data_IF_317974101170
#
_entry.id   IF_317974101170
#
_cell.length_a   1.000
_cell.length_b   1.000
_cell.length_c   1.000
_cell.angle_alpha   90.00
_cell.angle_beta   90.00
_cell.angle_gamma   90.00
#
_symmetry.space_group_name_H-M   'P 1'
#
loop_
_entity.id
_entity.type
_entity.pdbx_description
1 polymer ?
#
# COMPACT_ATOMS: atom_id res chain seq x y z
N UNK A 1 46.04 -33.98 -34.79
CA UNK A 1 46.64 -33.22 -33.65
C UNK A 1 46.33 -31.65 -34.10
N UNK A 2 45.40 -31.19 -33.64
CA UNK A 2 45.58 -30.10 -33.12
C UNK A 2 44.50 -29.12 -32.43
N UNK A 3 45.63 -29.54 -31.38
CA UNK A 3 45.17 -28.77 -29.83
C UNK A 3 45.44 -26.85 -30.37
N UNK A 4 44.05 -26.31 -29.95
CA UNK A 4 44.08 -25.22 -30.48
C UNK A 4 43.81 -24.04 -28.88
N UNK A 5 45.28 -24.19 -27.74
CA UNK A 5 45.25 -23.91 -26.80
C UNK A 5 44.80 -22.40 -26.77
N UNK A 6 43.30 -21.89 -26.35
CA UNK A 6 42.99 -20.54 -25.90
C UNK A 6 43.68 -20.22 -25.01
N UNK A 7 44.66 -18.76 -25.28
CA UNK A 7 45.79 -18.69 -24.27
C UNK A 7 44.77 -17.20 -23.75
N UNK A 8 44.25 -17.30 -22.53
CA UNK A 8 43.30 -16.81 -21.79
C UNK A 8 43.75 -15.67 -21.13
N UNK A 9 43.82 -14.50 -21.07
CA UNK A 9 44.41 -13.29 -20.29
C UNK A 9 43.56 -12.51 -19.15
N UNK A 10 44.04 -12.15 -17.94
CA UNK A 10 42.97 -11.58 -17.01
C UNK A 10 43.10 -10.43 -17.47
N UNK A 11 41.44 -9.82 -16.87
CA UNK A 11 40.84 -8.89 -17.41
C UNK A 11 41.04 -7.76 -16.04
N UNK A 12 41.70 -8.44 -15.22
CA UNK A 12 42.40 -7.37 -14.43
C UNK A 12 43.45 -6.91 -14.36
N UNK A 13 44.59 -7.62 -14.77
CA UNK A 13 45.64 -6.59 -14.61
C UNK A 13 47.14 -7.64 -16.14
N UNK A 14 45.68 -8.05 -17.28
CA UNK A 14 46.42 -8.50 -18.51
C UNK A 14 47.90 -9.44 -18.52
N UNK A 15 47.58 -10.48 -17.55
CA UNK A 15 49.01 -10.93 -17.50
C UNK A 15 48.11 -12.62 -18.07
N UNK A 16 48.58 -13.32 -18.75
CA UNK A 16 48.55 -15.08 -19.05
C UNK A 16 48.04 -15.61 -18.18
N UNK A 17 46.78 -16.56 -18.21
CA UNK A 17 46.10 -17.60 -17.35
C UNK A 17 46.14 -18.87 -17.96
N UNK A 18 46.94 -19.77 -17.35
CA UNK A 18 46.83 -20.95 -17.54
C UNK A 18 45.97 -22.08 -17.89
N UNK A 19 45.89 -22.79 -18.92
CA UNK A 19 44.48 -23.63 -18.95
C UNK A 19 43.83 -24.03 -17.51
N UNK A 20 42.54 -23.44 -17.40
CA UNK A 20 42.01 -23.95 -15.95
C UNK A 20 42.17 -23.12 -14.84
N UNK A 21 42.77 -22.15 -15.04
CA UNK A 21 43.11 -21.46 -13.89
C UNK A 21 41.93 -20.96 -13.20
N UNK A 22 41.52 -20.98 -11.86
CA UNK A 22 40.69 -20.34 -11.03
C UNK A 22 40.83 -19.20 -10.60
N UNK A 23 42.38 -18.45 -10.24
CA UNK A 23 42.55 -17.17 -10.15
C UNK A 23 43.66 -17.27 -10.30
N UNK A 24 44.15 -15.53 -10.84
CA UNK A 24 45.38 -14.81 -11.36
C UNK A 24 46.52 -15.34 -10.40
N UNK A 25 47.53 -15.56 -10.37
CA UNK A 25 48.87 -15.94 -9.90
C UNK A 25 49.76 -14.70 -9.88
N UNK A 26 49.28 -13.74 -11.17
CA UNK A 26 49.93 -12.05 -10.91
C UNK A 26 49.27 -11.14 -9.52
N UNK A 27 48.11 -11.67 -9.89
CA UNK A 27 46.87 -10.13 -9.39
C UNK A 27 46.12 -11.01 -7.89
N UNK A 28 45.97 -12.14 -7.86
CA UNK A 28 45.32 -12.43 -7.07
C UNK A 28 43.98 -12.42 -7.78
N UNK A 29 43.33 -12.21 -8.33
CA UNK A 29 41.89 -11.69 -9.29
C UNK A 29 41.17 -13.45 -9.15
N UNK A 30 40.11 -13.56 -9.02
CA UNK A 30 39.25 -14.59 -9.15
C UNK A 30 39.31 -14.78 -10.70
N UNK A 31 39.16 -16.09 -11.56
CA UNK A 31 39.00 -15.86 -12.90
C UNK A 31 37.74 -16.68 -13.13
N UNK A 32 36.41 -15.67 -13.26
CA UNK A 32 35.13 -16.32 -13.39
C UNK A 32 35.28 -17.71 -14.85
N UNK A 33 35.43 -18.55 -14.76
CA UNK A 33 35.11 -19.74 -15.98
C UNK A 33 33.89 -18.89 -16.67
N UNK A 34 33.81 -18.71 -17.51
CA UNK A 34 32.47 -18.94 -18.79
C UNK A 34 32.38 -19.85 -19.53
N UNK A 35 31.23 -20.79 -18.52
CA UNK A 35 31.06 -21.79 -18.34
C UNK A 35 29.64 -21.94 -17.43
N UNK A 36 29.90 -21.08 -16.47
CA UNK A 36 28.33 -20.82 -15.78
C UNK A 36 27.62 -20.59 -16.85
N UNK A 37 26.28 -21.38 -17.20
CA UNK A 37 25.10 -20.55 -17.93
C UNK A 37 24.65 -19.70 -16.93
N UNK A 38 24.14 -18.41 -17.73
CA UNK A 38 23.63 -17.70 -17.06
C UNK A 38 21.81 -18.69 -17.20
N UNK A 39 21.93 -19.34 -15.67
CA UNK A 39 20.64 -19.75 -15.67
C UNK A 39 19.71 -18.97 -15.26
N UNK A 40 18.76 -18.16 -16.33
CA UNK A 40 17.63 -18.31 -16.24
C UNK A 40 16.80 -19.32 -15.51
N UNK A 41 16.89 -19.35 -13.73
CA UNK A 41 16.23 -20.56 -13.68
C UNK A 41 14.58 -20.03 -13.65
N UNK A 42 14.10 -20.97 -14.01
CA UNK A 42 12.65 -21.19 -14.04
C UNK A 42 11.68 -20.79 -12.85
N UNK A 43 12.11 -21.03 -11.71
CA UNK A 43 11.74 -20.73 -10.29
C UNK A 43 12.04 -19.47 -9.57
N UNK A 44 13.01 -18.72 -10.13
CA UNK A 44 12.99 -17.19 -10.32
C UNK A 44 11.83 -16.35 -10.87
N UNK A 45 11.79 -16.56 -12.23
CA UNK A 45 10.95 -15.68 -12.72
C UNK A 45 9.42 -16.28 -12.84
N UNK A 46 8.92 -17.99 -12.39
CA UNK A 46 7.95 -17.88 -11.86
C UNK A 46 7.72 -17.35 -10.72
N UNK A 47 8.14 -17.16 -9.59
CA UNK A 47 8.42 -16.45 -8.38
C UNK A 47 8.11 -15.14 -8.37
N UNK A 48 9.05 -14.00 -9.53
CA UNK A 48 8.27 -13.29 -10.19
C UNK A 48 7.19 -12.35 -10.84
N UNK A 49 6.60 -13.09 -11.32
CA UNK A 49 5.28 -13.10 -12.49
C UNK A 49 4.52 -13.46 -11.45
N UNK A 50 4.30 -14.34 -10.18
CA UNK A 50 3.64 -14.56 -9.01
C UNK A 50 2.93 -13.00 -8.21
N UNK A 51 4.59 -13.08 -8.24
CA UNK A 51 4.73 -11.50 -7.04
C UNK A 51 4.11 -10.22 -7.96
N UNK A 52 3.92 -10.14 -9.43
CA UNK A 52 3.78 -8.79 -10.47
C UNK A 52 2.15 -9.25 -10.31
N UNK A 53 1.61 -10.10 -10.36
CA UNK A 53 0.07 -10.79 -10.32
C UNK A 53 -0.52 -9.86 -9.03
N UNK A 54 0.02 -10.61 -7.80
CA UNK A 54 -0.17 -10.33 -6.68
C UNK A 54 -0.42 -8.96 -6.07
N UNK A 55 0.49 -7.88 -6.78
CA UNK A 55 0.96 -7.02 -6.69
C UNK A 55 -0.12 -5.90 -7.52
N UNK A 56 -0.42 -6.43 -8.55
CA UNK A 56 -1.46 -5.80 -9.58
C UNK A 56 -3.14 -5.99 -9.13
N UNK A 57 -3.34 -7.00 -8.27
CA UNK A 57 -4.45 -7.58 -7.74
C UNK A 57 -4.94 -6.50 -6.50
N UNK A 58 -3.81 -6.07 -5.31
CA UNK A 58 -3.61 -5.33 -4.14
C UNK A 58 -3.97 -3.95 -5.03
N UNK A 59 -3.48 -3.55 -6.07
CA UNK A 59 -3.59 -2.09 -6.57
C UNK A 59 -4.87 -2.10 -7.34
N UNK A 60 -5.20 -3.00 -7.85
CA UNK A 60 -6.52 -2.65 -8.34
C UNK A 60 -7.74 -2.90 -7.16
N UNK A 61 -7.59 -3.65 -5.94
CA UNK A 61 -8.68 -3.66 -4.89
C UNK A 61 -8.74 -2.01 -4.53
N UNK A 62 -7.43 -1.64 -4.05
CA UNK A 62 -6.68 -0.12 -3.31
C UNK A 62 -7.53 0.71 -4.15
N UNK A 63 -8.00 0.60 -5.76
CA UNK A 63 -8.51 1.67 -6.35
C UNK A 63 -10.11 1.33 -6.26
N UNK A 64 -10.84 -0.09 -6.03
CA UNK A 64 -11.97 0.12 -6.21
C UNK A 64 -12.63 0.37 -4.81
N UNK A 65 -11.73 0.47 -3.99
CA UNK A 65 -11.66 0.74 -2.87
C UNK A 65 -11.81 2.25 -2.28
N UNK A 66 -11.00 2.76 -2.82
CA UNK A 66 -10.97 4.24 -2.75
C UNK A 66 -11.98 4.76 -3.60
N UNK A 67 -12.40 4.57 -4.73
CA UNK A 67 -13.76 4.81 -5.55
C UNK A 67 -14.89 4.52 -4.38
N UNK A 68 -15.28 3.78 -4.19
CA UNK A 68 -16.64 2.88 -3.06
C UNK A 68 -15.82 3.79 -2.01
N UNK A 69 -15.14 4.45 -1.59
CA UNK A 69 -15.06 5.01 -0.35
C UNK A 69 -15.29 6.47 -0.92
N UNK A 70 -15.02 6.96 -1.94
CA UNK A 70 -15.28 8.33 -2.60
C UNK A 70 -17.18 8.09 -2.76
N UNK A 71 -17.30 7.91 -3.22
CA UNK A 71 -18.89 7.62 -3.81
C UNK A 71 -19.69 8.03 -2.60
N UNK A 72 -19.24 6.42 -1.77
CA UNK A 72 -20.14 6.62 -0.48
C UNK A 72 -20.23 7.47 0.26
N UNK A 73 -18.94 8.53 0.32
CA UNK A 73 -18.94 9.84 1.09
C UNK A 73 -19.61 10.75 0.58
N UNK A 74 -19.44 10.79 -0.63
CA UNK A 74 -20.46 11.66 -1.12
C UNK A 74 -21.98 11.61 -1.37
N UNK A 75 -22.54 10.25 -1.76
CA UNK A 75 -23.48 9.98 -1.49
C UNK A 75 -24.00 10.37 0.12
N UNK A 76 -23.11 10.00 1.14
CA UNK A 76 -23.26 10.38 2.28
C UNK A 76 -23.48 12.01 2.71
N UNK A 77 -22.72 12.63 1.84
CA UNK A 77 -22.94 14.04 2.00
C UNK A 77 -24.03 15.00 1.42
N UNK A 78 -24.52 13.87 0.55
CA UNK A 78 -25.63 14.69 -0.22
C UNK A 78 -27.22 14.39 0.42
N UNK A 79 -26.55 13.37 1.09
CA UNK A 79 -28.33 12.63 2.30
C UNK A 79 -28.12 13.25 3.61
N UNK A 80 -27.22 14.23 3.36
CA UNK A 80 -27.44 14.78 5.03
C UNK A 80 -28.86 14.89 5.73
N UNK A 81 -29.15 16.13 4.88
CA UNK A 81 -30.35 16.69 4.90
C UNK A 81 -31.53 15.97 5.28
N UNK A 82 -31.78 14.36 4.37
CA UNK A 82 -32.72 13.38 4.50
C UNK A 82 -32.26 12.67 5.92
N UNK A 83 -30.64 12.74 6.08
CA UNK A 83 -30.59 11.31 7.39
C UNK A 83 -30.90 12.27 8.88
N UNK A 84 -30.60 13.88 8.68
CA UNK A 84 -31.16 14.44 9.71
C UNK A 84 -32.55 14.67 9.97
N UNK A 85 -33.44 14.28 9.15
CA UNK A 85 -35.31 14.15 9.22
C UNK A 85 -34.89 13.11 9.59
N UNK A 86 -34.62 11.93 9.00
CA UNK A 86 -35.12 10.76 10.00
C UNK A 86 -34.58 10.81 11.47
N UNK A 87 -33.24 11.43 11.78
CA UNK A 87 -33.02 11.78 13.30
C UNK A 87 -33.82 12.41 14.06
N UNK A 88 -33.92 13.56 13.70
CA UNK A 88 -35.06 14.57 14.06
C UNK A 88 -36.50 14.05 14.47
N UNK A 89 -36.86 13.13 13.63
CA UNK A 89 -38.08 12.71 13.60
C UNK A 89 -38.31 11.22 14.50
N UNK A 90 -37.05 10.88 15.19
CA UNK A 90 -36.98 9.61 15.76
C UNK A 90 -37.66 9.96 17.11
N UNK A 91 -38.92 9.64 17.98
CA UNK A 91 -39.30 9.92 19.02
C UNK A 91 -38.03 9.76 20.25
N UNK A 92 -36.75 9.13 20.02
CA UNK A 92 -36.25 8.99 20.96
C UNK A 92 -35.15 10.33 20.52
N UNK A 93 -35.06 11.20 19.98
CA UNK A 93 -34.22 12.21 19.74
C UNK A 93 -34.26 13.45 20.98
N UNK A 94 -35.20 13.89 21.40
CA UNK A 94 -34.84 14.85 22.44
C UNK A 94 -34.37 14.42 24.27
N UNK A 95 -34.48 12.89 24.02
CA UNK A 95 -33.51 12.54 24.89
C UNK A 95 -32.53 12.12 24.89
N UNK A 96 -31.91 12.07 24.15
CA UNK A 96 -30.65 11.94 23.05
C UNK A 96 -29.64 13.37 23.45
N UNK A 97 -30.32 13.90 22.61
CA UNK A 97 -30.46 15.54 22.91
C UNK A 97 -29.96 16.04 24.37
N UNK A 98 -30.93 16.12 25.04
CA UNK A 98 -31.23 16.44 26.52
C UNK A 98 -29.92 15.71 27.14
N UNK A 99 -29.54 14.60 26.82
CA UNK A 99 -27.48 13.66 27.14
C UNK A 99 -26.78 14.61 27.02
N UNK A 100 -26.79 15.20 25.93
CA UNK A 100 -25.51 15.88 25.28
C UNK A 100 -25.51 17.49 25.93
N UNK A 101 -26.79 17.79 26.36
CA UNK A 101 -26.64 19.16 26.78
C UNK A 101 -26.22 18.92 28.57
N UNK A 102 -26.39 17.86 28.86
CA UNK A 102 -25.74 17.50 30.33
C UNK A 102 -24.60 17.18 30.87
N UNK A 103 -24.23 16.47 29.70
CA UNK A 103 -22.78 16.40 29.38
C UNK A 103 -21.76 18.08 29.06
N UNK A 104 -22.63 19.03 28.36
CA UNK A 104 -22.05 20.56 28.54
C UNK A 104 -21.52 20.04 27.00
N UNK A 105 -22.08 19.44 26.44
CA UNK A 105 -21.47 19.65 24.77
C UNK A 105 -22.00 20.59 23.91
N UNK A 106 -23.63 20.83 24.54
CA UNK A 106 -24.30 21.69 23.55
C UNK A 106 -25.22 22.53 24.48
N UNK A 107 -25.35 23.97 24.21
CA UNK A 107 -25.97 24.51 25.53
C UNK A 107 -28.03 24.01 25.21
N UNK A 108 -28.50 24.12 23.88
CA UNK A 108 -29.59 23.53 23.70
C UNK A 108 -30.09 22.95 22.77
N UNK A 109 -31.17 22.26 22.69
CA UNK A 109 -32.07 21.24 21.62
C UNK A 109 -31.19 21.73 20.21
N UNK A 110 -31.51 22.66 19.67
CA UNK A 110 -31.14 23.42 18.17
C UNK A 110 -29.62 23.17 18.40
N UNK A 111 -28.81 23.18 19.38
CA UNK A 111 -27.46 23.33 19.42
C UNK A 111 -26.59 21.69 19.50
N UNK A 112 -27.87 20.84 19.65
CA UNK A 112 -27.52 19.50 19.60
C UNK A 112 -28.22 19.03 18.13
N UNK A 113 -29.10 19.37 17.48
CA UNK A 113 -29.28 19.41 16.00
C UNK A 113 -28.08 19.98 14.90
N UNK A 114 -27.35 21.19 15.31
CA UNK A 114 -26.50 21.89 14.64
C UNK A 114 -25.33 20.62 14.80
N UNK A 115 -24.83 20.82 16.22
CA UNK A 115 -23.83 19.57 16.55
C UNK A 115 -24.06 18.09 15.72
N UNK A 116 -24.68 17.35 15.44
CA UNK A 116 -25.54 16.00 15.13
C UNK A 116 -25.50 16.60 13.35
N UNK A 117 -25.63 17.71 12.77
CA UNK A 117 -25.66 18.02 11.41
C UNK A 117 -23.74 18.06 11.17
N UNK A 118 -23.17 18.86 12.04
CA UNK A 118 -21.78 18.57 11.61
C UNK A 118 -21.02 17.31 11.92
N UNK A 119 -21.60 16.86 12.82
CA UNK A 119 -20.61 15.17 12.92
C UNK A 119 -20.94 14.36 11.47
N UNK A 120 -22.11 14.73 11.13
CA UNK A 120 -22.71 13.60 9.63
C UNK A 120 -21.49 14.57 8.92
N UNK A 121 -21.22 15.72 8.53
CA UNK A 121 -20.56 16.69 7.39
C UNK A 121 -19.39 16.19 7.80
N UNK A 122 -18.77 16.11 8.58
CA UNK A 122 -17.57 15.45 9.01
C UNK A 122 -17.19 14.11 8.47
N UNK A 123 -18.05 13.40 9.17
CA UNK A 123 -17.77 12.12 8.53
C UNK A 123 -18.04 12.17 7.26
N UNK A 124 -18.74 12.43 6.51
CA UNK A 124 -18.86 12.21 4.81
C UNK A 124 -17.68 12.96 3.99
N UNK A 125 -17.13 14.07 4.55
CA UNK A 125 -15.68 14.36 4.70
C UNK A 125 -14.48 13.89 5.03
N UNK A 126 -14.49 13.04 6.04
CA UNK A 126 -13.47 11.68 6.35
C UNK A 126 -13.49 10.83 5.39
N UNK A 127 -14.61 10.22 4.78
CA UNK A 127 -14.75 9.27 3.92
C UNK A 127 -14.03 9.61 2.55
N UNK A 128 -14.28 10.89 2.22
CA UNK A 128 -14.00 11.12 0.61
C UNK A 128 -12.58 11.24 1.04
N UNK A 129 -11.46 11.91 2.16
CA UNK A 129 -10.67 12.08 2.45
C UNK A 129 -9.54 10.94 2.16
N UNK A 130 -10.07 9.88 3.42
CA UNK A 130 -9.76 8.71 2.72
C UNK A 130 -9.79 8.12 1.60
N UNK A 131 -10.51 8.01 0.92
CA UNK A 131 -10.45 6.96 -0.38
C UNK A 131 -9.36 8.12 -1.06
N UNK A 132 -9.65 9.26 -0.92
CA UNK A 132 -8.53 10.35 -1.92
C UNK A 132 -6.49 9.82 -1.17
N UNK A 133 -6.60 9.28 -0.34
CA UNK A 133 -5.12 8.97 0.29
C UNK A 133 -4.88 7.74 0.58
N UNK A 134 -6.01 6.41 0.12
CA UNK A 134 -5.80 5.21 -0.98
C UNK A 134 -5.69 5.01 -2.01
N UNK A 135 -5.44 6.53 -2.94
CA UNK A 135 -5.07 6.64 -4.19
C UNK A 135 -3.41 6.07 -4.37
N UNK A 136 -2.95 6.70 -3.29
CA UNK A 136 -1.03 6.72 -3.39
C UNK A 136 -0.69 5.28 -3.19
N UNK A 137 -0.97 4.52 -1.73
CA UNK A 137 -0.62 3.10 -1.99
C UNK A 137 -1.05 2.63 -2.98
N UNK A 138 -1.73 2.66 -3.68
CA UNK A 138 -2.58 2.29 -5.81
C UNK A 138 -1.73 2.56 -6.60
N UNK A 139 -1.29 3.81 -6.64
CA UNK A 139 0.16 4.68 -7.35
C UNK A 139 1.22 3.52 -6.97
N UNK A 140 2.06 3.21 -5.38
CA UNK A 140 2.80 2.83 -5.25
C UNK A 140 2.85 1.80 -5.40
N UNK A 141 1.81 0.77 -5.75
CA UNK A 141 1.49 -0.78 -6.44
C UNK A 141 1.93 -0.77 -7.83
N UNK A 142 1.57 0.46 -8.73
CA UNK A 142 1.84 0.00 -9.80
C UNK A 142 3.24 0.77 -10.48
N UNK A 143 3.62 2.04 -9.66
CA UNK A 143 4.92 2.65 -10.19
C UNK A 143 5.98 1.68 -9.64
N UNK A 144 6.02 0.53 -8.19
CA UNK A 144 6.79 -0.30 -7.92
C UNK A 144 7.85 0.59 -6.99
N UNK A 145 7.78 2.13 -6.83
CA UNK A 145 8.25 3.11 -6.64
C UNK A 145 7.79 4.01 -5.49
N UNK A 146 8.66 4.03 -4.04
CA UNK A 146 8.31 4.83 -2.93
C UNK A 146 7.45 3.27 -2.22
N UNK A 147 7.62 2.53 -1.19
CA UNK A 147 7.17 1.77 -0.40
C UNK A 147 6.56 2.24 0.79
N UNK A 148 7.56 3.57 1.27
CA UNK A 148 6.78 4.02 2.71
C UNK A 148 5.94 5.24 2.43
N UNK A 149 5.67 5.60 1.74
CA UNK A 149 4.55 7.06 1.09
C UNK A 149 3.30 6.15 1.42
N UNK A 150 3.08 5.33 0.71
CA UNK A 150 2.12 4.18 0.45
C UNK A 150 1.77 3.91 1.85
N UNK A 151 2.70 2.77 2.61
CA UNK A 151 2.57 2.36 3.70
C UNK A 151 1.80 3.33 4.57
N UNK A 152 3.04 4.64 4.83
CA UNK A 152 2.02 5.86 5.66
C UNK A 152 0.55 6.13 5.40
N UNK A 153 0.35 6.12 4.02
CA UNK A 153 -1.16 6.52 4.09
C UNK A 153 -2.29 5.26 4.46
N UNK A 154 -1.46 3.98 4.43
CA UNK A 154 -2.49 3.06 4.41
C UNK A 154 -2.76 2.80 6.36
N UNK A 155 -1.92 3.37 7.12
CA UNK A 155 -1.71 3.35 8.26
C UNK A 155 -2.27 4.38 9.00
N UNK A 156 -2.63 5.76 8.12
CA UNK A 156 -3.22 6.95 8.57
C UNK A 156 -5.10 6.52 8.14
N UNK A 157 -5.31 5.75 7.16
CA UNK A 157 -6.56 5.66 6.92
C UNK A 157 -6.92 4.60 8.16
N UNK A 158 -6.09 3.71 8.27
CA UNK A 158 -6.64 2.24 9.32
C UNK A 158 -6.79 3.13 10.41
N UNK A 159 -5.86 4.18 10.98
CA UNK A 159 -6.18 4.45 12.56
C UNK A 159 -7.33 5.83 12.19
N UNK A 160 -7.51 6.58 11.26
CA UNK A 160 -8.69 7.13 11.03
C UNK A 160 -10.06 6.44 10.48
N UNK A 161 -10.28 5.30 10.32
CA UNK A 161 -11.29 4.39 10.26
C UNK A 161 -11.00 3.78 11.53
N UNK A 162 -10.94 3.73 12.60
CA UNK A 162 -10.76 3.13 14.11
C UNK A 162 -12.07 3.45 14.91
N UNK A 163 -12.84 4.90 14.22
CA UNK A 163 -14.06 4.77 14.80
C UNK A 163 -15.36 3.62 14.50
N UNK A 164 -14.89 2.80 13.43
CA UNK A 164 -15.67 1.64 13.25
C UNK A 164 -15.15 0.31 13.16
N UNK A 165 -15.35 -0.43 13.88
CA UNK A 165 -14.85 -1.77 14.13
C UNK A 165 -14.79 -2.60 13.06
N UNK A 166 -15.22 -2.33 11.87
CA UNK A 166 -15.07 -3.21 10.65
C UNK A 166 -14.56 -2.15 9.99
N UNK A 167 -14.04 -1.03 9.57
CA UNK A 167 -13.17 -0.48 8.77
C UNK A 167 -11.26 -0.88 9.68
N UNK A 168 -11.29 -0.74 11.16
CA UNK A 168 -10.24 -1.23 11.55
C UNK A 168 -9.71 -2.59 10.97
N UNK A 169 -10.85 -3.77 11.02
CA UNK A 169 -10.39 -5.14 10.34
C UNK A 169 -9.99 -5.11 8.98
N UNK A 170 -10.41 -4.27 8.50
CA UNK A 170 -10.51 -4.03 6.58
C UNK A 170 -8.93 -3.51 6.80
N UNK A 171 -9.02 -2.33 7.38
CA UNK A 171 -7.60 -1.61 7.50
C UNK A 171 -6.69 -2.67 7.54
N UNK A 172 -6.47 -2.96 8.72
CA UNK A 172 -5.73 -4.34 9.17
C UNK A 172 -4.96 -5.37 8.02
N UNK A 173 -5.91 -5.56 7.56
CA UNK A 173 -5.73 -6.64 6.48
C UNK A 173 -5.64 -5.95 5.59
N UNK A 174 -5.68 -5.23 5.19
CA UNK A 174 -5.00 -4.25 3.86
C UNK A 174 -3.78 -3.86 4.03
N UNK A 175 -3.40 -3.13 5.34
CA UNK A 175 -1.88 -2.91 5.57
C UNK A 175 -1.03 -4.70 5.76
N UNK A 176 -1.44 -5.30 6.26
CA UNK A 176 -0.32 -6.76 6.43
C UNK A 176 -0.30 -7.39 4.89
N UNK A 177 -1.47 -7.61 4.55
CA UNK A 177 -1.16 -7.89 2.71
C UNK A 177 -0.18 -6.63 1.71
N UNK A 178 0.06 -5.59 2.21
CA UNK A 178 0.52 -4.76 1.66
C UNK A 178 2.41 -4.58 2.29
N UNK A 179 2.08 -5.60 3.35
CA UNK A 179 3.45 -5.34 4.03
C UNK A 179 4.22 -7.11 3.77
N UNK A 180 3.41 -7.87 3.26
CA UNK A 180 3.72 -8.90 2.54
C UNK A 180 4.17 -8.98 1.29
N UNK A 181 4.09 -8.16 0.79
CA UNK A 181 4.54 -7.27 -0.74
C UNK A 181 5.84 -6.70 -0.50
N UNK A 182 5.92 -6.58 0.45
CA UNK A 182 7.52 -5.39 0.55
C UNK A 182 8.69 -5.75 0.09
N UNK A 183 8.92 -7.21 -0.54
CA UNK A 183 10.28 -7.44 -0.79
C UNK A 183 10.10 -6.71 -2.34
N UNK A 184 9.02 -7.01 -2.75
CA UNK A 184 8.55 -6.63 -4.49
C UNK A 184 9.43 -5.05 -4.25
N UNK A 185 9.29 -4.32 -3.77
CA UNK A 185 9.62 -3.07 -3.56
C UNK A 185 11.11 -2.93 -3.28
N UNK A 186 11.75 -3.54 -2.45
CA UNK A 186 13.37 -3.54 -2.30
C UNK A 186 14.19 -4.18 -3.52
N UNK A 187 13.96 -4.83 -4.38
CA UNK A 187 14.40 -5.52 -5.60
C UNK A 187 14.78 -3.93 -6.41
N UNK A 188 13.93 -3.10 -6.70
CA UNK A 188 13.97 -1.76 -7.21
C UNK A 188 15.21 -0.89 -7.09
N UNK A 189 15.56 -1.02 -6.03
CA UNK A 189 16.14 0.31 -5.06
C UNK A 189 17.25 0.39 -5.29
N UNK A 190 18.29 -0.60 -5.70
CA UNK A 190 19.90 -0.97 -6.14
C UNK A 190 19.97 -0.43 -7.63
#
# INVERSE_FOLDING_TARGET
MTDNSDLKFCVHCGAELDDGAMFCKSCGAQVERSDAPVTMNPYASMKENSMNNRLKVIGICCIVYAVLAIIGGIIFLVSIDSLMEQVITDPSWPEAAQQLIDMGVVTDLAGAESFMRDVFTYTGYFGVIIGIITIIPAYSCFTKKAYIPGLVGMVISTVLSAASVIGLIIGVVFVVLYCSCSDAFKKQTF
#
